data_IF_306862343127
#
_entry.id   IF_306862343127
#
_cell.length_a   1.000
_cell.length_b   1.000
_cell.length_c   1.000
_cell.angle_alpha   90.00
_cell.angle_beta   90.00
_cell.angle_gamma   90.00
#
_symmetry.space_group_name_H-M   'P 1'
#
loop_
_entity.id
_entity.type
_entity.pdbx_description
1 polymer ?
#
# COMPACT_ATOMS: atom_id res chain seq x y z
N UNK A 1 15.86 -6.58 -16.14
CA UNK A 1 15.29 -5.21 -15.94
C UNK A 1 14.29 -4.38 -16.50
N UNK A 2 13.50 -4.93 -17.35
CA UNK A 2 12.75 -3.94 -18.17
C UNK A 2 11.50 -4.02 -17.73
N UNK A 3 10.83 -5.25 -16.94
CA UNK A 3 9.44 -5.45 -16.74
C UNK A 3 9.42 -4.76 -15.63
N UNK A 4 10.56 -4.62 -14.57
CA UNK A 4 10.18 -3.41 -13.30
C UNK A 4 9.43 -1.54 -14.09
N UNK A 5 10.30 -1.84 -14.89
CA UNK A 5 9.65 0.10 -15.34
C UNK A 5 8.15 -0.34 -16.24
N UNK A 6 8.00 -1.33 -16.66
CA UNK A 6 6.73 -1.21 -17.54
C UNK A 6 5.34 -1.33 -16.05
N UNK A 7 5.70 -2.06 -14.87
CA UNK A 7 4.75 -2.35 -14.21
C UNK A 7 4.76 -0.47 -13.02
N UNK A 8 6.18 -0.14 -13.11
CA UNK A 8 6.16 1.42 -12.82
C UNK A 8 5.31 2.37 -13.36
N UNK A 9 5.52 2.38 -15.06
CA UNK A 9 4.91 3.14 -15.81
C UNK A 9 3.16 2.81 -15.52
N UNK A 10 2.96 1.67 -16.07
CA UNK A 10 1.52 1.17 -15.56
C UNK A 10 0.71 1.97 -14.47
N UNK A 11 1.35 1.33 -13.04
CA UNK A 11 1.26 1.83 -12.14
C UNK A 11 1.36 3.72 -11.84
N UNK A 12 1.89 3.79 -12.60
CA UNK A 12 2.00 5.62 -12.17
C UNK A 12 1.16 6.29 -12.69
N UNK A 13 0.61 5.72 -13.93
CA UNK A 13 -0.13 6.39 -15.29
C UNK A 13 -1.88 5.92 -14.29
N UNK A 14 -1.62 4.54 -13.59
CA UNK A 14 -3.05 4.44 -12.86
C UNK A 14 -3.57 5.37 -11.63
N UNK A 15 -2.29 5.65 -11.08
CA UNK A 15 -2.12 6.36 -9.73
C UNK A 15 -2.61 8.01 -10.31
N UNK A 16 -1.65 8.52 -11.21
CA UNK A 16 -2.01 9.40 -11.99
C UNK A 16 -3.42 9.89 -12.34
N UNK A 17 -4.13 9.02 -12.66
CA UNK A 17 -5.30 9.56 -13.12
C UNK A 17 -6.27 9.17 -11.72
N UNK A 18 -6.20 8.82 -10.65
CA UNK A 18 -7.14 8.69 -9.09
C UNK A 18 -5.95 8.94 -8.56
N UNK A 19 -6.00 10.44 -7.84
CA UNK A 19 -4.96 10.76 -6.61
C UNK A 19 -5.44 10.06 -5.67
N UNK A 20 -6.08 9.38 -5.63
CA UNK A 20 -6.58 8.18 -3.81
C UNK A 20 -5.95 7.07 -3.59
N UNK A 21 -5.71 6.16 -5.24
CA UNK A 21 -5.40 5.02 -5.05
C UNK A 21 -3.97 4.68 -4.28
N UNK A 22 -3.06 5.63 -4.00
CA UNK A 22 -2.13 4.86 -3.19
C UNK A 22 -2.84 5.49 -1.87
N UNK A 23 -3.44 6.46 -1.00
CA UNK A 23 -4.05 6.08 0.30
C UNK A 23 -4.92 4.91 0.61
N UNK A 24 -5.46 4.47 -0.72
CA UNK A 24 -6.33 3.23 -0.80
C UNK A 24 -5.32 1.78 -0.80
N UNK A 25 -4.59 1.64 -1.31
CA UNK A 25 -4.06 0.62 -1.56
C UNK A 25 -3.12 0.73 0.36
N UNK A 26 -2.75 1.98 0.88
CA UNK A 26 -2.50 1.27 2.19
C UNK A 26 -3.46 1.08 3.16
N UNK A 27 -4.76 1.63 3.19
CA UNK A 27 -6.04 1.25 3.72
C UNK A 27 -6.11 -0.49 3.49
N UNK A 28 -5.77 -0.56 2.16
CA UNK A 28 -6.48 -2.15 1.74
C UNK A 28 -4.85 -2.83 2.53
N UNK A 29 -4.03 -2.78 2.73
CA UNK A 29 -2.47 -3.49 3.94
C UNK A 29 -3.06 -3.34 4.88
N UNK A 30 -3.97 -2.27 5.09
CA UNK A 30 -3.71 -1.96 7.26
C UNK A 30 -5.42 -2.94 7.31
N UNK A 31 -6.31 -3.42 6.77
CA UNK A 31 -7.11 -4.65 6.54
C UNK A 31 -6.79 -5.39 6.33
N UNK A 32 -5.85 -5.94 5.37
CA UNK A 32 -5.35 -7.22 5.58
C UNK A 32 -4.55 -7.71 6.67
N UNK A 33 -3.49 -6.38 7.38
CA UNK A 33 -2.95 -7.06 8.17
C UNK A 33 -4.02 -7.46 9.55
N UNK A 34 -5.44 -6.75 9.77
CA UNK A 34 -6.27 -7.07 10.49
C UNK A 34 -6.79 -8.41 10.79
N UNK A 35 -7.13 -9.15 9.42
CA UNK A 35 -7.54 -10.20 8.86
C UNK A 35 -6.69 -11.45 9.30
N UNK A 36 -5.33 -10.88 8.90
CA UNK A 36 -3.78 -11.65 9.37
C UNK A 36 -4.33 -12.13 10.82
N UNK A 37 -4.52 -10.71 11.67
CA UNK A 37 -3.96 -11.25 13.00
C UNK A 37 -4.99 -12.26 13.86
N UNK A 38 -6.04 -12.73 12.90
CA UNK A 38 -6.97 -13.49 13.44
C UNK A 38 -6.55 -14.95 12.73
N UNK A 39 -5.75 -15.35 12.00
CA UNK A 39 -5.19 -16.19 11.27
C UNK A 39 -3.73 -16.85 12.47
N UNK A 40 -3.57 -17.92 12.51
CA UNK A 40 -2.53 -18.62 13.31
C UNK A 40 -0.66 -18.38 12.47
N UNK A 41 -1.21 -17.41 12.07
CA UNK A 41 0.60 -16.72 11.40
C UNK A 41 1.48 -15.73 11.70
N UNK A 42 1.98 -16.76 12.78
CA UNK A 42 3.06 -16.73 13.46
C UNK A 42 3.85 -15.02 13.59
N UNK A 43 4.72 -15.25 13.16
CA UNK A 43 5.98 -14.04 13.06
C UNK A 43 5.28 -12.39 12.43
N UNK A 44 4.68 -12.91 11.25
CA UNK A 44 4.30 -11.70 10.61
C UNK A 44 3.20 -10.99 11.38
N UNK A 45 1.88 -12.06 11.52
CA UNK A 45 1.00 -10.79 12.30
C UNK A 45 1.17 -10.41 13.70
N UNK A 46 2.42 -11.06 14.30
CA UNK A 46 2.91 -10.78 15.53
C UNK A 46 3.79 -9.24 15.72
N UNK A 47 4.52 -8.96 14.53
CA UNK A 47 4.82 -8.19 14.53
C UNK A 47 4.76 -6.53 13.65
N UNK A 48 3.18 -7.05 12.97
CA UNK A 48 2.15 -6.21 12.00
C UNK A 48 2.92 -5.44 11.12
N UNK A 49 3.53 -6.02 10.68
CA UNK A 49 4.33 -5.51 9.44
C UNK A 49 3.45 -5.21 8.52
N UNK A 50 2.72 -5.62 8.01
CA UNK A 50 2.13 -4.89 7.09
C UNK A 50 1.13 -3.92 7.34
N UNK A 51 0.40 -3.76 9.25
CA UNK A 51 0.24 -2.48 8.86
C UNK A 51 1.35 -1.03 9.16
N UNK A 52 2.04 -1.53 9.32
CA UNK A 52 3.00 -0.65 9.42
C UNK A 52 3.77 -0.17 8.00
N UNK A 53 3.74 -0.88 6.46
CA UNK A 53 3.64 -0.59 5.56
C UNK A 53 2.63 -0.13 4.83
N UNK A 54 1.58 -0.49 5.41
CA UNK A 54 -0.05 0.00 4.59
C UNK A 54 0.03 1.41 5.50
N UNK A 55 0.56 1.57 6.35
CA UNK A 55 0.85 3.05 7.26
C UNK A 55 1.36 3.82 6.37
N UNK A 56 2.61 3.53 6.19
CA UNK A 56 3.69 4.15 5.69
C UNK A 56 3.34 4.74 3.83
N UNK A 57 2.59 3.84 3.45
CA UNK A 57 2.23 3.88 1.58
C UNK A 57 0.94 5.15 2.36
N UNK A 58 0.02 4.89 2.66
CA UNK A 58 -1.36 5.75 2.91
C UNK A 58 -1.01 6.67 3.40
N UNK A 59 -0.11 7.23 4.03
CA UNK A 59 0.69 8.83 4.27
C UNK A 59 1.09 9.67 3.44
N UNK A 60 2.58 8.62 2.51
CA UNK A 60 3.07 9.06 1.27
C UNK A 60 2.16 9.19 0.11
N UNK A 61 0.43 7.96 0.37
CA UNK A 61 -0.67 8.35 -0.97
C UNK A 61 -1.43 9.62 -1.08
N UNK A 62 -1.27 10.11 0.24
CA UNK A 62 -1.74 11.54 0.87
C UNK A 62 -1.11 12.21 0.55
N UNK A 63 0.41 12.46 1.07
CA UNK A 63 1.03 13.72 0.61
C UNK A 63 1.28 13.68 -0.91
N UNK A 64 1.35 12.61 -1.72
CA UNK A 64 1.50 12.46 -3.15
C UNK A 64 -0.07 13.03 -3.57
N UNK A 65 -1.17 12.95 -3.13
CA UNK A 65 -2.84 13.34 -3.60
C UNK A 65 -2.60 14.57 -3.40
N UNK A 66 -1.95 15.32 -2.34
CA UNK A 66 -2.15 16.82 -2.04
C UNK A 66 -0.79 17.46 -2.74
N UNK A 67 0.13 16.85 -3.38
CA UNK A 67 1.18 18.05 -4.46
C UNK A 67 0.93 17.63 -5.54
N UNK A 68 0.16 17.43 -6.01
CA UNK A 68 -0.40 17.09 -7.41
C UNK A 68 -1.65 17.80 -7.76
#
# INVERSE_FOLDING_TARGET
MRWLNTLLDKLSEFLAHRKGLLPLLGILLILANLILQFLPVGWLAQSNLLLHIGVIVAIFGIMLAWAL
#
